data_IF_759984760501
#
_entry.id   IF_759984760501
#
_cell.length_a   1.000
_cell.length_b   1.000
_cell.length_c   1.000
_cell.angle_alpha   90.00
_cell.angle_beta   90.00
_cell.angle_gamma   90.00
#
_symmetry.space_group_name_H-M   'P 1'
#
loop_
_entity.id
_entity.type
_entity.pdbx_description
1 polymer ?
#
# COMPACT_ATOMS: atom_id res chain seq x y z
N UNK A 1 18.67 -34.10 41.58
CA UNK A 1 18.21 -33.64 40.40
C UNK A 1 17.15 -33.00 40.42
N UNK A 2 17.12 -31.22 40.08
CA UNK A 2 15.80 -30.66 39.31
C UNK A 2 16.33 -29.21 39.24
N UNK A 3 17.22 -29.63 37.96
CA UNK A 3 17.52 -28.56 36.44
C UNK A 3 16.10 -28.01 36.28
N UNK A 4 16.09 -26.98 35.72
CA UNK A 4 14.33 -26.37 35.33
C UNK A 4 14.01 -25.25 36.54
N UNK A 5 14.80 -24.14 36.51
CA UNK A 5 13.81 -22.86 36.96
C UNK A 5 14.72 -21.94 36.34
N UNK A 6 14.95 -21.87 34.93
CA UNK A 6 15.01 -19.97 34.68
C UNK A 6 14.19 -20.15 33.07
N UNK A 7 12.34 -20.23 33.83
CA UNK A 7 11.44 -19.79 32.61
C UNK A 7 10.74 -18.70 33.20
N UNK A 8 10.98 -17.84 34.18
CA UNK A 8 10.28 -16.90 34.61
C UNK A 8 11.08 -15.06 33.90
N UNK A 9 12.05 -15.04 32.83
CA UNK A 9 12.45 -13.94 32.25
C UNK A 9 11.89 -13.36 31.07
N UNK A 10 11.11 -14.45 30.58
CA UNK A 10 10.59 -13.68 29.34
C UNK A 10 8.93 -12.98 29.26
N UNK A 11 8.70 -12.20 30.16
CA UNK A 11 7.97 -11.16 29.50
C UNK A 11 8.22 -10.36 29.02
N UNK A 12 8.19 -10.89 27.63
CA UNK A 12 8.63 -9.31 26.71
C UNK A 12 7.07 -8.37 26.47
N UNK A 13 7.52 -7.13 27.57
CA UNK A 13 6.57 -6.17 27.44
C UNK A 13 6.08 -6.22 25.66
N UNK A 14 5.73 -6.40 24.94
CA UNK A 14 4.86 -5.89 23.94
C UNK A 14 4.06 -4.74 24.02
N UNK A 15 4.18 -4.10 24.08
CA UNK A 15 3.88 -2.45 24.01
C UNK A 15 2.69 -2.83 22.84
N UNK A 16 1.61 -3.50 23.17
CA UNK A 16 0.11 -3.35 23.09
C UNK A 16 -0.10 -1.83 21.89
N UNK A 17 0.63 -1.26 21.48
CA UNK A 17 -0.13 0.29 20.85
C UNK A 17 -0.82 -0.26 20.36
N UNK A 18 -2.24 0.53 20.31
CA UNK A 18 -3.08 0.39 19.02
C UNK A 18 -2.31 0.92 18.16
N UNK A 19 -2.64 0.45 17.08
CA UNK A 19 -2.25 1.57 15.62
C UNK A 19 -3.24 3.02 15.78
N UNK A 20 -2.99 3.98 15.90
CA UNK A 20 -3.83 4.87 15.85
C UNK A 20 -3.55 5.73 13.60
N UNK A 21 -4.30 6.13 13.44
CA UNK A 21 -4.30 7.06 12.40
C UNK A 21 -2.84 7.41 11.48
N UNK A 22 -2.89 8.29 13.16
CA UNK A 22 -1.35 9.48 13.05
C UNK A 22 0.09 8.79 12.95
N UNK A 23 0.00 7.04 12.81
CA UNK A 23 1.13 6.45 12.80
C UNK A 23 1.61 6.10 11.22
N UNK A 24 0.37 6.35 10.51
CA UNK A 24 0.32 5.97 9.09
C UNK A 24 1.22 7.43 8.42
N UNK A 25 1.98 7.19 8.13
CA UNK A 25 2.55 8.81 7.12
C UNK A 25 2.19 8.37 5.66
N UNK A 26 0.97 9.00 5.29
CA UNK A 26 0.78 9.19 3.84
C UNK A 26 1.67 10.21 3.04
N UNK A 27 2.75 9.93 2.88
CA UNK A 27 3.43 10.52 1.88
C UNK A 27 2.91 9.89 0.68
N UNK A 28 2.39 11.25 -0.22
CA UNK A 28 1.68 10.91 -1.44
C UNK A 28 2.89 11.16 -2.78
N UNK A 29 4.17 11.40 -2.40
CA UNK A 29 5.10 11.68 -3.38
C UNK A 29 5.74 10.11 -3.62
N UNK A 30 5.98 9.11 -1.91
CA UNK A 30 6.06 7.89 -2.15
C UNK A 30 5.24 6.96 -2.48
N UNK A 31 4.04 7.16 -3.15
CA UNK A 31 2.64 6.80 -3.27
C UNK A 31 2.70 6.04 -5.12
N UNK A 32 2.99 4.82 -5.06
CA UNK A 32 3.13 4.21 -6.37
C UNK A 32 2.07 4.07 -6.62
N UNK A 33 0.97 5.09 -7.50
CA UNK A 33 -0.31 5.71 -8.13
C UNK A 33 -0.49 4.12 -9.47
N UNK A 34 0.46 4.05 -10.27
CA UNK A 34 0.60 3.43 -11.14
C UNK A 34 -0.06 1.78 -10.71
N UNK A 35 1.13 1.58 -9.50
CA UNK A 35 0.13 0.26 -8.90
C UNK A 35 -1.24 0.00 -8.52
N UNK A 36 -1.49 1.17 -7.53
CA UNK A 36 -2.76 1.34 -7.11
C UNK A 36 -3.83 1.12 -8.14
N UNK A 37 -3.97 1.81 -8.79
CA UNK A 37 -5.12 2.02 -10.37
C UNK A 37 -4.91 0.75 -10.80
N UNK A 38 -3.69 -0.05 -10.76
CA UNK A 38 -3.92 -1.87 -11.26
C UNK A 38 -4.75 -2.56 -10.09
N UNK A 39 -4.41 -2.22 -8.99
CA UNK A 39 -5.09 -2.97 -8.11
C UNK A 39 -6.73 -3.20 -8.11
N UNK A 40 -6.82 -1.83 -8.13
CA UNK A 40 -8.56 -1.11 -8.70
C UNK A 40 -8.88 -1.88 -9.37
N UNK A 41 -8.45 -1.74 -10.76
CA UNK A 41 -8.86 -1.88 -11.64
C UNK A 41 -8.94 -3.91 -11.94
N UNK A 42 -7.77 -4.29 -10.95
CA UNK A 42 -7.96 -5.81 -10.62
C UNK A 42 -9.29 -6.32 -10.11
N UNK A 43 -9.29 -5.14 -9.00
CA UNK A 43 -10.88 -5.48 -8.46
C UNK A 43 -12.29 -5.05 -8.82
N UNK A 44 -12.17 -4.31 -9.28
CA UNK A 44 -13.44 -3.93 -10.47
C UNK A 44 -13.34 -4.98 -11.56
N UNK A 45 -12.49 -5.79 -11.84
CA UNK A 45 -12.82 -6.94 -12.68
C UNK A 45 -13.17 -8.11 -11.85
N UNK A 46 -12.74 -8.50 -10.42
CA UNK A 46 -12.85 -9.23 -9.64
C UNK A 46 -14.76 -8.84 -8.76
N UNK A 47 -15.55 -8.01 -9.20
CA UNK A 47 -16.63 -7.68 -8.27
C UNK A 47 -17.49 -6.98 -9.62
N UNK A 48 -16.91 -7.84 -10.73
CA UNK A 48 -17.94 -7.18 -12.24
C UNK A 48 -18.41 -5.62 -11.99
N UNK A 49 -17.33 -4.64 -11.62
CA UNK A 49 -17.83 -3.29 -11.61
C UNK A 49 -17.20 -2.96 -12.69
N UNK A 50 -18.14 -2.63 -13.73
CA UNK A 50 -17.56 -2.00 -15.16
C UNK A 50 -17.73 -0.39 -15.18
N UNK A 51 -17.84 0.16 -14.02
CA UNK A 51 -18.07 1.50 -13.71
C UNK A 51 -16.68 1.86 -13.18
N UNK A 52 -16.25 1.32 -12.18
CA UNK A 52 -14.89 1.34 -11.64
C UNK A 52 -14.22 0.79 -12.61
N UNK A 53 -13.85 -0.10 -13.16
CA UNK A 53 -12.86 -0.43 -14.23
C UNK A 53 -12.53 0.82 -15.24
N UNK A 54 -13.59 1.20 -15.56
CA UNK A 54 -13.65 2.73 -16.64
C UNK A 54 -12.42 3.71 -16.18
N UNK A 55 -13.40 3.99 -14.74
CA UNK A 55 -12.99 4.65 -14.00
C UNK A 55 -11.39 4.70 -14.13
N UNK A 56 -10.91 3.79 -12.69
CA UNK A 56 -9.38 3.69 -13.03
C UNK A 56 -8.58 3.68 -14.01
N UNK A 57 -9.04 2.73 -15.45
CA UNK A 57 -8.12 2.85 -16.32
C UNK A 57 -8.22 4.22 -16.80
N UNK A 58 -9.20 5.29 -17.03
CA UNK A 58 -8.55 6.67 -17.14
C UNK A 58 -7.35 7.20 -16.79
N UNK A 59 -7.81 6.76 -14.85
CA UNK A 59 -6.73 7.44 -14.60
C UNK A 59 -5.32 7.08 -14.61
N UNK A 60 -5.28 5.36 -14.76
CA UNK A 60 -4.33 5.06 -14.96
C UNK A 60 -3.38 5.39 -16.39
N UNK A 61 -4.46 5.59 -17.61
CA UNK A 61 -3.52 6.46 -19.10
C UNK A 61 -3.07 7.69 -18.85
N UNK A 62 -4.28 8.83 -17.79
CA UNK A 62 -3.39 9.75 -18.13
C UNK A 62 -2.01 9.78 -17.00
N UNK A 63 -2.15 9.20 -15.97
CA UNK A 63 -0.54 9.07 -15.74
C UNK A 63 0.11 8.58 -16.44
N UNK A 64 -0.07 7.12 -17.23
CA UNK A 64 1.63 6.84 -17.90
C UNK A 64 1.60 8.10 -19.35
N UNK A 65 0.40 9.06 -19.24
CA UNK A 65 0.88 9.77 -20.91
C UNK A 65 1.43 11.15 -20.07
N UNK A 66 1.28 11.20 -18.61
CA UNK A 66 2.02 12.54 -17.60
C UNK A 66 3.46 11.85 -17.91
N UNK A 67 3.90 10.49 -17.22
CA UNK A 67 5.25 9.96 -17.01
C UNK A 67 6.03 9.94 -18.88
N UNK A 68 5.54 9.73 -19.54
CA UNK A 68 5.83 9.70 -20.66
C UNK A 68 6.54 10.92 -21.20
N UNK A 69 5.71 12.08 -21.00
CA UNK A 69 5.64 13.55 -21.46
C UNK A 69 7.14 13.87 -20.36
N UNK A 70 6.99 13.74 -19.02
CA UNK A 70 8.22 14.20 -18.55
C UNK A 70 9.76 13.26 -19.13
N UNK A 71 9.41 12.09 -19.26
CA UNK A 71 10.51 11.35 -19.18
C UNK A 71 11.24 11.82 -21.22
N UNK A 72 10.32 12.49 -21.82
CA UNK A 72 10.95 12.81 -22.74
C UNK A 72 11.23 14.44 -22.72
N UNK A 73 11.08 14.99 -21.91
CA UNK A 73 11.46 16.29 -21.59
C UNK A 73 12.66 16.64 -20.76
N UNK A 74 13.11 15.74 -20.23
CA UNK A 74 14.62 15.67 -19.24
C UNK A 74 15.32 14.69 -20.28
N UNK A 75 15.95 14.95 -20.79
CA UNK A 75 16.63 14.16 -21.80
C UNK A 75 18.07 13.53 -21.18
#
# INVERSE_FOLDING_TARGET
MLKYLPILFLSGCVSIHSPQPSDTEFDESKRDWAEVYKLEMKAAVENEDEGAYHFYFQEYMKLRIKQLKASKNNP
#
